data_IF_598842916492
#
_entry.id   IF_598842916492
#
_cell.length_a   1.000
_cell.length_b   1.000
_cell.length_c   1.000
_cell.angle_alpha   90.00
_cell.angle_beta   90.00
_cell.angle_gamma   90.00
#
_symmetry.space_group_name_H-M   'P 1'
#
loop_
_entity.id
_entity.type
_entity.pdbx_description
1 polymer ?
#
# COMPACT_ATOMS: atom_id res chain seq x y z
N UNK A 1 1.94 -0.10 -28.89
CA UNK A 1 1.69 -1.72 -29.48
C UNK A 1 1.81 -2.34 -28.06
N UNK A 2 0.82 -3.11 -28.23
CA UNK A 2 0.78 -4.07 -26.83
C UNK A 2 1.31 -5.13 -27.46
N UNK A 3 2.12 -6.31 -26.58
CA UNK A 3 2.49 -7.49 -27.21
C UNK A 3 1.69 -8.22 -26.35
N UNK A 4 0.92 -9.98 -27.05
CA UNK A 4 0.64 -10.72 -26.12
C UNK A 4 1.64 -11.37 -25.39
N UNK A 5 1.96 -11.71 -24.41
CA UNK A 5 2.41 -12.93 -23.81
C UNK A 5 1.92 -13.73 -23.01
N UNK A 6 0.86 -13.88 -23.30
CA UNK A 6 0.38 -15.20 -22.40
C UNK A 6 0.98 -16.79 -22.67
N UNK A 7 1.73 -16.80 -23.83
CA UNK A 7 2.15 -18.01 -24.33
C UNK A 7 3.64 -18.13 -23.74
N UNK A 8 3.88 -17.16 -23.80
CA UNK A 8 5.64 -17.17 -23.08
C UNK A 8 5.40 -17.01 -21.46
N UNK A 9 4.40 -16.18 -20.85
CA UNK A 9 4.18 -16.58 -19.57
C UNK A 9 3.89 -17.84 -19.14
N UNK A 10 3.51 -18.86 -20.18
CA UNK A 10 2.78 -19.87 -19.47
C UNK A 10 3.97 -20.80 -19.18
N UNK A 11 4.77 -20.45 -20.17
CA UNK A 11 6.12 -21.50 -20.88
C UNK A 11 7.47 -20.91 -19.27
N UNK A 12 7.43 -19.77 -19.23
CA UNK A 12 8.52 -19.24 -17.98
C UNK A 12 8.10 -20.24 -16.70
N UNK A 13 9.55 -19.93 -16.24
CA UNK A 13 9.44 -20.65 -14.59
C UNK A 13 9.37 -19.37 -13.61
N UNK A 14 8.20 -19.18 -12.75
CA UNK A 14 7.66 -18.36 -11.76
C UNK A 14 9.04 -18.19 -10.86
N UNK A 15 9.77 -17.35 -10.54
CA UNK A 15 10.70 -17.13 -9.84
C UNK A 15 9.66 -15.99 -8.66
N UNK A 16 9.43 -16.60 -7.46
CA UNK A 16 8.08 -16.00 -6.50
C UNK A 16 9.43 -15.16 -5.43
N UNK A 17 9.84 -13.66 -5.65
CA UNK A 17 10.60 -12.79 -4.73
C UNK A 17 9.39 -12.58 -3.67
N UNK A 18 8.85 -12.97 -2.12
CA UNK A 18 8.24 -12.35 -1.59
C UNK A 18 7.68 -10.90 -1.31
N UNK A 19 6.37 -10.97 -1.81
CA UNK A 19 6.39 -8.79 -1.85
C UNK A 19 5.27 -9.36 -0.33
N UNK A 20 5.61 -8.38 0.60
CA UNK A 20 4.85 -8.43 1.88
C UNK A 20 4.21 -7.59 1.01
N UNK A 21 2.66 -6.84 1.68
CA UNK A 21 1.80 -5.83 1.37
C UNK A 21 2.13 -4.55 1.98
N UNK A 22 1.80 -3.69 1.44
CA UNK A 22 2.58 -2.07 2.21
C UNK A 22 1.82 -2.32 3.57
N UNK A 23 1.17 -2.76 4.04
CA UNK A 23 0.41 -2.45 5.17
C UNK A 23 0.59 -3.72 6.32
N UNK A 24 1.06 -5.00 6.10
CA UNK A 24 1.56 -5.73 6.62
C UNK A 24 2.62 -5.63 7.30
N UNK A 25 3.11 -5.65 8.90
CA UNK A 25 4.00 -5.44 9.52
C UNK A 25 4.22 -7.01 10.03
N UNK A 26 3.73 -8.14 9.57
CA UNK A 26 4.12 -9.20 10.55
C UNK A 26 5.14 -10.44 8.98
N UNK A 27 6.51 -10.77 9.57
CA UNK A 27 7.34 -11.47 8.49
C UNK A 27 6.43 -13.00 9.10
N UNK A 28 5.56 -13.43 8.52
CA UNK A 28 5.47 -14.95 8.32
C UNK A 28 4.88 -15.15 6.91
N UNK A 29 5.37 -16.06 6.15
CA UNK A 29 5.39 -16.19 4.58
C UNK A 29 3.53 -16.44 4.59
N UNK A 30 3.17 -15.82 3.12
CA UNK A 30 2.04 -16.17 2.22
C UNK A 30 2.17 -15.26 1.37
N UNK A 31 2.81 -16.64 0.33
CA UNK A 31 2.76 -16.49 -0.98
C UNK A 31 1.99 -15.42 -2.30
N UNK A 32 2.28 -14.11 -2.26
CA UNK A 32 1.66 -13.08 -3.64
C UNK A 32 2.44 -13.81 -4.85
N UNK A 33 1.86 -14.72 -6.00
CA UNK A 33 2.10 -14.54 -7.21
C UNK A 33 2.29 -13.82 -7.64
N UNK A 34 3.38 -12.94 -8.02
CA UNK A 34 3.53 -11.66 -9.12
C UNK A 34 4.59 -12.20 -10.32
N UNK A 35 4.00 -11.30 -11.51
CA UNK A 35 4.89 -12.01 -12.74
C UNK A 35 5.92 -11.26 -12.92
N UNK A 36 6.98 -12.11 -13.51
CA UNK A 36 8.71 -11.96 -13.25
C UNK A 36 9.25 -10.41 -13.56
N UNK A 37 8.68 -9.53 -14.22
CA UNK A 37 9.40 -8.06 -14.65
C UNK A 37 9.35 -7.32 -13.07
N UNK A 38 8.35 -7.60 -12.18
CA UNK A 38 7.42 -6.75 -11.25
C UNK A 38 8.93 -7.28 -10.42
N UNK A 39 9.23 -8.39 -9.54
CA UNK A 39 9.68 -9.32 -9.13
C UNK A 39 11.58 -9.10 -9.24
N UNK A 40 11.81 -8.59 -10.10
CA UNK A 40 13.12 -8.29 -10.56
C UNK A 40 13.65 -6.93 -10.42
N UNK A 41 12.59 -5.85 -10.47
CA UNK A 41 12.78 -4.84 -10.01
C UNK A 41 12.82 -4.51 -8.62
N UNK A 42 12.16 -4.81 -7.94
CA UNK A 42 11.96 -4.68 -6.23
C UNK A 42 13.62 -5.67 -5.89
N UNK A 43 13.74 -7.15 -6.13
CA UNK A 43 14.61 -7.10 -6.09
C UNK A 43 16.30 -6.35 -6.43
N UNK A 44 16.03 -5.73 -7.39
CA UNK A 44 17.34 -4.46 -7.33
C UNK A 44 17.36 -3.29 -6.16
N UNK A 45 15.90 -2.98 -6.41
CA UNK A 45 15.28 -2.02 -5.18
C UNK A 45 16.18 -1.57 -3.92
N UNK A 46 15.41 -3.32 -3.67
CA UNK A 46 15.77 -3.47 -2.34
C UNK A 46 17.17 -3.88 -1.96
N UNK A 47 18.13 -4.20 -2.91
CA UNK A 47 19.68 -4.71 -2.85
C UNK A 47 20.31 -2.98 -2.79
N UNK A 48 20.10 -2.38 -3.46
CA UNK A 48 20.58 -1.11 -3.61
C UNK A 48 20.36 0.06 -2.47
N UNK A 49 19.14 -0.04 -2.07
CA UNK A 49 18.39 1.18 -1.38
C UNK A 49 17.67 0.44 0.06
N UNK A 50 17.33 -0.70 -0.03
CA UNK A 50 16.90 -1.26 1.13
C UNK A 50 17.70 -0.99 2.24
N UNK A 51 19.34 -0.90 2.68
CA UNK A 51 20.04 -0.44 3.71
C UNK A 51 19.59 0.84 4.61
N UNK A 52 18.96 1.65 3.65
CA UNK A 52 18.82 3.15 3.90
C UNK A 52 17.33 3.61 5.11
N UNK A 53 18.12 3.54 6.16
CA UNK A 53 16.52 3.66 7.34
C UNK A 53 15.54 4.71 6.86
N UNK A 54 15.99 5.85 6.12
CA UNK A 54 15.02 6.81 5.68
C UNK A 54 14.61 6.91 4.39
N UNK A 55 14.56 6.14 3.79
CA UNK A 55 13.63 5.84 2.56
C UNK A 55 12.65 4.07 2.44
N UNK A 56 11.69 4.28 1.86
CA UNK A 56 10.69 2.89 1.82
C UNK A 56 10.59 3.03 0.86
N UNK A 57 11.03 1.85 -0.63
CA UNK A 57 10.58 1.02 -1.58
C UNK A 57 9.54 -0.09 -1.80
N UNK A 58 9.07 0.56 -2.71
CA UNK A 58 7.52 -0.44 -3.18
C UNK A 58 7.96 -0.35 -4.75
N UNK A 59 8.05 -1.57 -5.03
CA UNK A 59 9.11 -2.01 -6.73
C UNK A 59 9.35 -0.80 -7.15
N UNK A 60 8.65 -0.05 -7.99
CA UNK A 60 8.97 1.27 -8.69
C UNK A 60 9.05 3.02 -8.50
N UNK A 61 8.24 2.23 -6.93
CA UNK A 61 7.92 3.52 -6.33
C UNK A 61 8.97 4.05 -4.92
N UNK A 62 9.51 5.07 -4.84
CA UNK A 62 10.55 5.71 -3.83
C UNK A 62 10.01 6.66 -2.93
N UNK A 63 10.05 6.43 -1.43
CA UNK A 63 9.87 7.59 -0.71
C UNK A 63 10.82 7.73 0.33
N UNK A 64 11.40 9.15 0.32
CA UNK A 64 12.28 9.65 1.33
C UNK A 64 11.50 10.52 2.85
N UNK A 65 12.03 10.06 3.50
CA UNK A 65 11.19 10.64 4.95
C UNK A 65 12.64 11.50 5.18
N UNK A 66 12.25 12.88 6.00
CA UNK A 66 13.16 13.03 7.01
C UNK A 66 12.88 14.28 7.79
N UNK A 67 13.14 14.67 8.98
CA UNK A 67 13.03 15.53 10.37
C UNK A 67 12.78 16.93 9.73
N UNK A 68 14.21 17.64 9.18
CA UNK A 68 14.83 18.61 8.94
C UNK A 68 14.90 18.95 7.15
N UNK A 69 14.55 19.96 6.73
CA UNK A 69 15.15 20.19 5.52
C UNK A 69 16.51 20.09 4.86
N UNK A 70 17.52 20.11 5.46
CA UNK A 70 18.91 20.19 6.00
C UNK A 70 19.44 18.36 5.67
N UNK A 71 18.47 17.68 6.58
CA UNK A 71 18.45 16.13 6.64
C UNK A 71 18.13 15.70 5.69
N UNK A 72 16.71 16.25 5.03
CA UNK A 72 16.31 15.49 3.67
C UNK A 72 17.03 16.20 2.40
N UNK A 73 17.64 17.09 2.15
CA UNK A 73 18.59 17.71 1.19
C UNK A 73 19.93 16.08 1.39
N UNK A 74 20.36 16.27 2.45
CA UNK A 74 21.58 15.15 2.78
C UNK A 74 20.93 13.91 2.51
N UNK A 75 20.22 13.39 2.82
CA UNK A 75 19.48 11.77 2.55
C UNK A 75 19.13 11.90 1.13
N UNK A 76 18.39 13.30 0.25
CA UNK A 76 18.23 13.15 -1.54
C UNK A 76 19.68 12.48 -1.68
N UNK A 77 21.00 13.58 -1.54
CA UNK A 77 22.28 13.49 -2.40
C UNK A 77 22.53 11.97 -2.26
N UNK A 78 22.75 11.26 -0.72
CA UNK A 78 22.75 10.06 -0.83
C UNK A 78 21.66 8.77 -1.68
N UNK A 79 20.93 9.20 -1.75
CA UNK A 79 20.09 8.35 -2.78
C UNK A 79 20.09 8.71 -3.97
N UNK A 80 20.60 9.64 -4.70
CA UNK A 80 20.76 10.32 -6.22
C UNK A 80 22.03 9.70 -6.07
N UNK A 81 23.28 9.65 -5.62
CA UNK A 81 24.75 9.19 -5.69
C UNK A 81 24.04 7.66 -5.76
N UNK A 82 23.95 6.58 -5.06
CA UNK A 82 23.13 6.02 -5.23
C UNK A 82 22.66 5.45 -6.80
N UNK A 83 21.54 6.21 -7.16
CA UNK A 83 21.03 5.93 -8.10
C UNK A 83 21.52 6.21 -9.03
N UNK A 84 22.25 7.26 -9.44
CA UNK A 84 23.45 7.77 -10.69
C UNK A 84 24.72 6.05 -10.81
N UNK A 85 25.00 5.82 -9.38
CA UNK A 85 25.57 4.86 -9.59
C UNK A 85 25.23 3.60 -10.40
N UNK A 86 24.23 3.09 -9.93
CA UNK A 86 23.22 2.12 -10.58
C UNK A 86 22.85 2.20 -11.64
N UNK A 87 23.00 3.35 -12.23
CA UNK A 87 22.52 4.03 -13.54
C UNK A 87 20.57 3.77 -13.45
N UNK A 88 20.17 3.64 -12.58
CA UNK A 88 18.57 4.14 -12.63
C UNK A 88 18.41 5.31 -12.61
N UNK A 89 16.84 5.42 -13.34
CA UNK A 89 16.56 6.88 -14.09
C UNK A 89 15.32 6.85 -13.37
N UNK A 90 15.20 8.28 -12.51
CA UNK A 90 13.98 8.81 -12.21
C UNK A 90 12.58 9.72 -13.42
N UNK A 91 11.86 8.71 -12.59
CA UNK A 91 10.17 10.21 -13.69
C UNK A 91 10.45 11.12 -13.35
N UNK A 92 10.63 12.30 -14.45
CA UNK A 92 10.91 13.62 -14.21
C UNK A 92 9.22 14.02 -13.95
N UNK A 93 8.50 13.32 -14.32
CA UNK A 93 7.12 13.92 -14.07
C UNK A 93 6.26 13.39 -13.04
N UNK A 94 6.50 12.66 -12.14
CA UNK A 94 5.93 12.03 -11.09
C UNK A 94 6.73 12.37 -9.91
N UNK A 95 7.60 12.95 -10.23
CA UNK A 95 8.27 13.30 -9.11
C UNK A 95 7.96 14.48 -7.79
N UNK A 96 8.16 14.35 -6.66
CA UNK A 96 7.27 15.16 -5.99
C UNK A 96 8.69 15.68 -4.79
N UNK A 97 8.84 16.94 -4.45
CA UNK A 97 10.03 17.23 -4.17
C UNK A 97 10.01 18.06 -1.94
N UNK A 98 10.41 17.78 -1.54
CA UNK A 98 9.78 18.43 0.06
C UNK A 98 8.42 18.98 0.44
N UNK A 99 7.87 17.92 -0.09
CA UNK A 99 6.54 18.51 0.67
C UNK A 99 6.05 17.82 1.60
N UNK A 100 5.10 18.47 2.56
CA UNK A 100 4.09 17.86 3.50
C UNK A 100 3.35 17.00 3.27
N UNK A 101 3.09 16.26 2.49
CA UNK A 101 1.55 15.97 2.05
C UNK A 101 2.00 14.93 0.47
N UNK A 102 2.25 13.79 1.06
CA UNK A 102 1.80 13.44 -0.96
C UNK A 102 1.35 12.07 -0.77
N UNK A 103 0.83 11.76 -1.53
CA UNK A 103 0.22 10.38 -2.54
C UNK A 103 1.15 9.03 -2.70
N UNK A 104 1.58 8.04 -1.86
CA UNK A 104 1.96 6.48 -1.96
C UNK A 104 0.94 5.69 -1.67
N UNK A 105 1.04 4.73 -3.32
CA UNK A 105 0.30 3.92 -2.79
C UNK A 105 -0.76 3.66 -2.51
N UNK A 106 -1.53 4.86 -3.18
CA UNK A 106 -3.17 4.62 -2.42
C UNK A 106 -3.73 5.24 -1.43
N UNK A 107 -2.57 5.75 -0.78
CA UNK A 107 -2.72 6.45 0.89
C UNK A 107 -1.98 7.54 0.33
N UNK A 108 -2.82 8.76 1.52
CA UNK A 108 -2.01 10.03 1.57
C UNK A 108 -1.34 10.07 2.99
N UNK A 109 0.06 10.12 2.55
CA UNK A 109 0.96 10.99 3.69
C UNK A 109 1.04 11.90 4.09
N UNK A 110 0.55 12.61 5.15
CA UNK A 110 0.62 13.91 5.56
C UNK A 110 0.88 14.05 7.27
N UNK A 111 2.45 14.62 7.41
CA UNK A 111 2.86 14.98 9.01
C UNK A 111 2.87 13.84 9.55
N UNK A 112 3.44 12.61 9.28
CA UNK A 112 3.32 11.27 9.59
C UNK A 112 2.12 10.29 10.45
N UNK A 113 0.56 11.16 9.14
CA UNK A 113 -0.75 10.73 9.30
C UNK A 113 -0.83 10.09 8.08
N UNK A 114 -1.12 8.87 7.92
CA UNK A 114 -1.79 8.25 6.91
C UNK A 114 -3.49 8.29 6.80
N UNK A 115 -3.87 8.63 5.54
CA UNK A 115 -5.60 8.35 5.16
C UNK A 115 -5.56 7.94 4.12
N UNK A 116 -6.72 7.61 3.82
CA UNK A 116 -6.70 6.84 2.00
C UNK A 116 -7.33 7.82 1.16
N UNK A 117 -6.67 8.19 -0.03
CA UNK A 117 -6.68 8.73 -0.89
C UNK A 117 -8.32 9.01 -1.18
N UNK A 118 -8.60 10.20 -1.60
CA UNK A 118 -10.23 10.49 -1.59
C UNK A 118 -10.74 9.55 -2.94
N UNK A 119 -9.70 9.10 -4.37
CA UNK A 119 -10.23 7.96 -5.48
C UNK A 119 -9.78 6.86 -5.32
N UNK A 120 -9.59 6.47 -3.70
CA UNK A 120 -9.67 4.87 -2.87
C UNK A 120 -11.25 5.09 -2.26
N UNK A 121 -11.35 5.96 -1.55
CA UNK A 121 -12.63 5.89 -0.49
C UNK A 121 -13.85 5.89 -1.88
N UNK A 122 -13.93 6.68 -3.20
CA UNK A 122 -14.72 6.80 -3.79
C UNK A 122 -15.03 5.26 -4.36
N UNK A 123 -14.30 4.56 -4.81
CA UNK A 123 -14.28 2.77 -4.56
C UNK A 123 -14.98 1.95 -3.84
N UNK A 124 -15.08 2.43 -1.84
CA UNK A 124 -15.44 1.98 -1.25
C UNK A 124 -16.52 2.66 -0.90
N UNK A 125 -16.81 3.88 -0.97
CA UNK A 125 -17.78 4.45 0.06
C UNK A 125 -19.33 4.07 -1.25
N UNK A 126 -19.29 4.18 -2.37
CA UNK A 126 -20.05 3.77 -3.06
C UNK A 126 -20.54 1.92 -3.48
N UNK A 127 -19.87 1.45 -2.86
CA UNK A 127 -19.71 0.14 -3.26
C UNK A 127 -20.87 -0.54 -2.99
N UNK A 128 -21.43 -1.39 -4.08
CA UNK A 128 -22.88 -1.66 -4.15
C UNK A 128 -23.07 -2.74 -3.09
N UNK A 129 -24.02 -2.72 -2.42
CA UNK A 129 -24.70 -4.39 -1.73
C UNK A 129 -24.05 -5.46 -2.27
N UNK A 130 -23.38 -6.31 -1.67
CA UNK A 130 -23.49 -7.56 -2.27
C UNK A 130 -24.26 -8.14 -2.23
N UNK A 131 -24.79 -8.78 -3.50
CA UNK A 131 -25.61 -9.80 -3.85
C UNK A 131 -25.47 -11.39 -3.81
N UNK A 132 -23.91 -11.53 -3.67
CA UNK A 132 -23.28 -13.06 -4.21
C UNK A 132 -21.80 -12.99 -2.94
N UNK A 133 -21.91 -14.05 -3.25
CA UNK A 133 -20.78 -14.82 -1.69
C UNK A 133 -19.39 -13.59 -2.66
N UNK A 134 -18.88 -13.76 -4.14
CA UNK A 134 -18.58 -13.00 -4.70
C UNK A 134 -17.96 -11.91 -4.94
N UNK A 135 -19.08 -11.16 -4.64
CA UNK A 135 -19.17 -9.82 -4.16
C UNK A 135 -19.07 -9.39 -2.66
N UNK A 136 -19.44 -10.00 -1.94
CA UNK A 136 -18.96 -9.66 -0.55
C UNK A 136 -17.63 -10.46 -0.19
N UNK A 137 -16.70 -10.99 -0.82
CA UNK A 137 -15.16 -11.28 -0.93
C UNK A 137 -14.41 -10.15 -1.46
N UNK A 138 -15.05 -9.69 -2.57
CA UNK A 138 -14.62 -8.76 -3.07
C UNK A 138 -14.45 -7.45 -2.53
N UNK A 139 -15.67 -7.26 -1.88
CA UNK A 139 -15.75 -5.80 -0.79
C UNK A 139 -14.68 -6.10 -0.09
N UNK A 140 -14.65 -6.98 1.36
CA UNK A 140 -13.48 -7.13 1.94
C UNK A 140 -12.00 -7.36 1.43
N UNK A 141 -11.84 -8.22 0.40
CA UNK A 141 -10.44 -8.22 -0.34
C UNK A 141 -10.33 -6.41 -0.53
N UNK A 142 -11.20 -5.46 -1.05
CA UNK A 142 -10.82 -4.41 -1.21
C UNK A 142 -10.48 -3.51 0.19
N UNK A 143 -11.38 -3.73 1.22
CA UNK A 143 -11.47 -2.85 2.67
C UNK A 143 -10.57 -3.59 3.58
N UNK A 144 -10.20 -4.96 3.03
CA UNK A 144 -8.70 -5.19 3.99
C UNK A 144 -7.56 -4.65 3.48
N UNK A 145 -7.52 -4.05 2.36
CA UNK A 145 -6.02 -3.58 1.56
C UNK A 145 -6.09 -1.88 3.04
N UNK A 146 -6.94 -1.23 3.27
CA UNK A 146 -7.01 -0.28 4.40
C UNK A 146 -7.36 -0.41 6.05
N UNK A 147 -7.15 -1.87 6.11
CA UNK A 147 -8.09 -2.38 7.41
C UNK A 147 -6.97 -1.52 8.67
N UNK A 148 -5.91 -1.42 8.65
CA UNK A 148 -4.71 -1.00 9.47
C UNK A 148 -5.93 0.60 10.14
N UNK A 149 -6.07 1.57 8.71
CA UNK A 149 -7.11 2.67 8.90
C UNK A 149 -8.45 2.20 9.41
N UNK A 150 -9.22 1.24 9.37
CA UNK A 150 -10.31 1.07 9.92
C UNK A 150 -10.56 0.46 11.51
N UNK A 151 -10.36 1.56 12.30
CA UNK A 151 -10.72 0.49 13.72
C UNK A 151 -11.45 -0.43 13.52
N UNK A 152 -11.26 -2.08 14.26
CA UNK A 152 -11.98 -2.93 14.39
C UNK A 152 -11.99 -3.36 13.03
N UNK A 153 -11.61 -3.65 11.93
CA UNK A 153 -11.68 -4.15 10.78
C UNK A 153 -12.17 -5.61 10.35
N UNK A 154 -11.12 -6.77 11.76
CA UNK A 154 -11.81 -7.69 11.80
C UNK A 154 -13.15 -8.20 12.61
N UNK A 155 -13.67 -7.32 13.63
CA UNK A 155 -15.13 -7.27 13.71
C UNK A 155 -15.94 -7.52 12.81
N UNK A 156 -15.80 -5.91 12.03
CA UNK A 156 -16.92 -5.73 10.66
C UNK A 156 -16.94 -6.65 9.80
N UNK A 157 -15.54 -7.28 9.58
CA UNK A 157 -15.21 -8.27 8.69
C UNK A 157 -16.16 -9.78 8.91
N UNK A 158 -15.87 -9.63 9.90
CA UNK A 158 -16.34 -11.40 10.26
C UNK A 158 -18.13 -11.89 9.90
N UNK A 159 -19.03 -10.90 10.28
CA UNK A 159 -20.40 -11.37 9.67
C UNK A 159 -20.29 -11.38 8.16
N UNK A 160 -19.56 -10.70 7.38
CA UNK A 160 -19.29 -10.19 5.79
C UNK A 160 -18.94 -11.53 5.36
N UNK A 161 -17.92 -12.21 6.21
CA UNK A 161 -16.75 -12.79 5.58
C UNK A 161 -17.62 -14.29 5.56
N UNK A 162 -18.54 -15.01 6.85
CA UNK A 162 -19.48 -15.75 6.87
C UNK A 162 -20.46 -16.21 6.40
N UNK A 163 -20.66 -14.99 5.47
CA UNK A 163 -21.98 -15.48 4.47
C UNK A 163 -21.98 -15.89 3.04
N UNK A 164 -21.03 -16.99 3.29
CA UNK A 164 -20.46 -17.29 2.37
C UNK A 164 -19.99 -19.23 2.46
N UNK A 165 -20.27 -19.63 3.62
CA UNK A 165 -19.48 -21.03 3.66
C UNK A 165 -20.56 -22.08 3.38
N UNK A 166 -22.18 -21.75 3.48
CA UNK A 166 -23.01 -23.18 2.73
C UNK A 166 -23.98 -22.33 1.63
N UNK A 167 -24.37 -21.32 2.17
CA UNK A 167 -25.78 -20.26 1.15
C UNK A 167 -25.61 -19.40 1.86
N UNK A 168 -25.53 -18.69 0.59
CA UNK A 168 -25.72 -16.40 0.95
C UNK A 168 -26.66 -16.70 1.27
N UNK A 169 -26.09 -15.67 2.95
CA UNK A 169 -27.32 -15.18 3.69
C UNK A 169 -27.05 -13.98 4.04
N UNK A 170 -27.61 -12.63 3.25
CA UNK A 170 -27.75 -11.56 4.10
C UNK A 170 -28.48 -10.76 4.82
N UNK A 171 -27.76 -10.53 5.99
CA UNK A 171 -29.23 -10.57 7.57
C UNK A 171 -28.69 -8.83 7.58
N UNK A 172 -29.56 -8.52 8.87
CA UNK A 172 -29.07 -7.04 9.24
C UNK A 172 -27.62 -7.03 9.96
N UNK A 173 -27.50 -8.06 10.50
CA UNK A 173 -25.89 -8.23 10.79
C UNK A 173 -24.57 -7.82 9.84
N UNK A 174 -25.14 -8.51 8.45
CA UNK A 174 -24.30 -8.00 7.41
C UNK A 174 -24.16 -6.83 7.04
N UNK A 175 -25.14 -6.31 7.11
CA UNK A 175 -26.46 -4.95 6.36
C UNK A 175 -25.40 -4.19 7.69
N UNK A 176 -25.45 -4.06 8.30
CA UNK A 176 -25.08 -3.35 9.56
C UNK A 176 -23.59 -3.56 9.54
N UNK A 177 -23.03 -4.56 9.27
CA UNK A 177 -21.64 -4.41 9.37
C UNK A 177 -21.06 -3.72 7.95
N UNK A 178 -21.67 -4.24 6.98
CA UNK A 178 -20.80 -3.57 5.89
C UNK A 178 -21.19 -2.12 5.43
N UNK A 179 -22.17 -1.52 6.49
CA UNK A 179 -22.45 0.12 6.33
C UNK A 179 -21.43 0.66 7.35
N UNK A 180 -21.30 0.24 8.73
CA UNK A 180 -20.31 0.53 9.26
C UNK A 180 -18.86 0.24 8.88
N UNK A 181 -18.25 -0.30 7.93
CA UNK A 181 -17.29 -0.63 7.22
C UNK A 181 -17.14 1.02 6.24
N UNK A 182 -18.16 0.84 5.15
CA UNK A 182 -17.94 2.06 4.70
C UNK A 182 -18.23 3.72 5.25
N UNK A 183 -18.76 3.62 6.40
CA UNK A 183 -18.70 4.89 7.27
C UNK A 183 -17.06 5.07 7.64
N UNK A 184 -16.24 3.96 8.13
CA UNK A 184 -15.23 4.00 8.90
C UNK A 184 -14.35 4.72 7.71
N UNK A 185 -14.37 3.70 6.93
CA UNK A 185 -13.54 4.20 5.48
C UNK A 185 -13.62 5.71 4.88
N UNK A 186 -15.02 6.09 5.16
CA UNK A 186 -14.84 7.71 5.04
C UNK A 186 -14.04 8.66 6.39
N UNK A 187 -14.54 8.15 7.35
CA UNK A 187 -13.80 8.81 8.45
C UNK A 187 -12.42 8.91 8.88
N UNK A 188 -11.60 7.85 7.86
CA UNK A 188 -10.31 7.15 8.47
C UNK A 188 -9.39 8.60 7.95
N UNK A 189 -10.01 9.95 7.27
CA UNK A 189 -9.09 11.32 7.66
C UNK A 189 -9.02 11.65 8.62
N UNK A 190 -9.95 11.39 10.11
CA UNK A 190 -9.74 12.41 11.24
C UNK A 190 -9.13 11.80 12.21
N UNK A 191 -8.75 10.58 12.06
CA UNK A 191 -7.81 9.92 13.13
C UNK A 191 -6.70 9.12 12.77
N UNK A 192 -5.56 9.96 11.78
CA UNK A 192 -4.48 9.44 11.45
C UNK A 192 -3.71 8.77 12.01
N UNK A 193 -3.72 7.38 12.20
CA UNK A 193 -2.71 6.53 12.86
C UNK A 193 -1.31 6.94 12.58
N UNK A 194 -0.32 6.66 13.53
CA UNK A 194 1.45 7.30 13.36
C UNK A 194 1.65 5.84 12.50
N UNK A 195 2.48 5.76 11.84
CA UNK A 195 3.19 5.29 10.59
C UNK A 195 4.66 4.54 11.46
N UNK A 196 4.41 3.40 11.57
CA UNK A 196 5.79 2.64 11.85
C UNK A 196 6.19 1.72 10.73
N UNK A 197 7.65 1.86 10.81
CA UNK A 197 8.54 1.16 9.94
C UNK A 197 9.64 0.65 10.93
N UNK A 198 9.69 -0.72 10.75
CA UNK A 198 10.19 -1.46 11.64
C UNK A 198 11.75 -1.34 11.98
N UNK A 199 12.44 -0.66 10.86
CA UNK A 199 14.08 -0.86 10.78
C UNK A 199 14.26 0.61 11.90
N UNK A 200 14.16 0.62 13.48
CA UNK A 200 13.84 1.39 14.32
C UNK A 200 12.51 2.28 13.85
N UNK A 201 12.17 2.94 15.52
CA UNK A 201 10.69 3.75 15.67
C UNK A 201 11.15 4.99 14.54
N UNK A 202 10.92 4.85 13.18
CA UNK A 202 10.46 6.10 12.57
C UNK A 202 9.42 6.64 13.06
N UNK A 203 9.30 7.76 13.43
CA UNK A 203 7.84 8.33 14.37
C UNK A 203 8.17 9.59 12.93
N UNK A 204 6.93 9.13 11.93
CA UNK A 204 6.60 10.07 10.51
C UNK A 204 6.69 11.75 11.69
N UNK A 205 7.72 12.14 12.18
CA UNK A 205 7.28 13.27 12.92
C UNK A 205 7.35 14.58 12.10
N UNK A 206 6.45 15.46 11.42
CA UNK A 206 6.45 16.29 10.47
C UNK A 206 6.73 17.18 9.43
N UNK A 207 7.66 15.87 9.55
CA UNK A 207 8.88 15.84 8.25
C UNK A 207 8.38 16.20 6.36
N UNK A 208 9.22 16.43 6.10
CA UNK A 208 9.15 16.80 4.62
C UNK A 208 9.18 15.23 3.69
N UNK A 209 8.52 15.25 2.85
CA UNK A 209 8.87 13.85 1.95
C UNK A 209 8.94 14.13 0.54
N UNK A 210 9.45 13.09 -0.19
CA UNK A 210 10.02 12.83 -1.47
C UNK A 210 9.62 11.57 -2.16
N UNK A 211 8.69 11.83 -3.08
CA UNK A 211 8.27 10.50 -3.79
C UNK A 211 9.00 10.53 -5.46
N UNK A 212 9.24 9.49 -6.00
CA UNK A 212 9.29 9.37 -7.31
C UNK A 212 8.19 8.23 -8.04
#
# INVERSE_FOLDING_TARGET
>A
MAVDYRDVNAMSQLDAFPYKRHNSQESQGKDIVVRPNSTRSKGLMEAVLGNLEFVGCYLDDLIVFSKTIEEHKRHLEQVFDILDRENLRLNEEKRQFGVTALEYLGLNVDGGKRAITTTNKEKIVPFPRPRNQRQAKTFICLASYYRDLIHNFAYLAKPIQDTGNVKFQWREEQEAAFEQSRRRSDDSGARGEEVHCHHGRVRYDHGRCFKT
#
